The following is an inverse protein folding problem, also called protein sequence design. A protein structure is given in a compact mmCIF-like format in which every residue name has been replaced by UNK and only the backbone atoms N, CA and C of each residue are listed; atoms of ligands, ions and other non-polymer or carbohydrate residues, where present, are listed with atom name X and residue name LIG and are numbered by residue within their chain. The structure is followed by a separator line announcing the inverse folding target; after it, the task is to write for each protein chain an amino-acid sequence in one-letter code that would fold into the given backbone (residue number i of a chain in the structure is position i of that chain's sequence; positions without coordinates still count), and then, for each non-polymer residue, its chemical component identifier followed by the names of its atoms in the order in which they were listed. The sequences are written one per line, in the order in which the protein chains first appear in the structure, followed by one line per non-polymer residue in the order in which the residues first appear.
data_IF_674063305451
#
_entry.id   IF_674063305451
#
_cell.length_a   1.000
_cell.length_b   1.000
_cell.length_c   1.000
_cell.angle_alpha   90.00
_cell.angle_beta   90.00
_cell.angle_gamma   90.00
#
_symmetry.space_group_name_H-M   'P 1'
#
loop_
_entity.id
_entity.type
_entity.pdbx_description
1 polymer ?
#
# COMPACT_ATOMS: atom_id res chain seq x y z
N UNK A 1 -36.57 12.95 -26.16
CA UNK A 1 -35.42 11.87 -26.34
C UNK A 1 -34.14 12.05 -25.88
N UNK A 2 -34.02 12.64 -26.54
CA UNK A 2 -32.40 13.08 -26.03
C UNK A 2 -32.15 13.84 -24.59
N UNK A 3 -33.21 14.60 -24.00
CA UNK A 3 -33.25 14.41 -22.76
C UNK A 3 -33.24 13.80 -21.77
N UNK A 4 -33.88 12.57 -21.83
CA UNK A 4 -33.48 11.33 -21.33
C UNK A 4 -32.33 10.56 -20.77
N UNK A 5 -32.31 10.58 -22.39
CA UNK A 5 -30.15 10.18 -22.50
C UNK A 5 -29.10 10.84 -22.05
N UNK A 6 -29.36 12.04 -22.36
CA UNK A 6 -28.47 13.14 -21.45
C UNK A 6 -28.13 12.59 -19.25
N UNK A 7 -29.70 12.54 -19.30
CA UNK A 7 -29.82 12.71 -17.73
C UNK A 7 -29.49 11.42 -17.15
N UNK A 8 -28.74 10.13 -17.55
CA UNK A 8 -27.97 9.11 -17.03
C UNK A 8 -26.75 9.44 -16.66
N UNK A 9 -25.96 9.80 -17.70
CA UNK A 9 -24.43 10.57 -17.82
C UNK A 9 -24.46 11.84 -16.62
N UNK A 10 -25.65 12.37 -16.56
CA UNK A 10 -25.29 13.39 -15.79
C UNK A 10 -25.52 12.95 -14.05
N UNK A 11 -26.36 12.18 -14.15
CA UNK A 11 -26.53 11.70 -12.62
C UNK A 11 -24.86 10.54 -11.90
N UNK A 12 -24.68 9.93 -13.03
CA UNK A 12 -23.37 9.52 -13.05
C UNK A 12 -22.49 10.19 -12.39
N UNK A 13 -21.79 11.49 -13.51
CA UNK A 13 -21.24 12.00 -13.23
C UNK A 13 -21.11 13.31 -11.76
N UNK A 14 -22.40 13.18 -11.75
CA UNK A 14 -23.25 14.26 -10.19
C UNK A 14 -22.54 13.90 -8.76
N UNK A 15 -23.25 12.17 -9.42
CA UNK A 15 -22.91 11.23 -7.64
C UNK A 15 -21.31 10.88 -7.72
N UNK A 16 -20.78 10.22 -8.79
CA UNK A 16 -18.88 10.62 -8.71
C UNK A 16 -18.48 11.76 -8.06
N UNK A 17 -19.15 13.16 -8.44
CA UNK A 17 -18.72 14.34 -7.51
C UNK A 17 -18.99 14.10 -6.64
N UNK A 18 -20.56 13.80 -5.76
CA UNK A 18 -20.92 14.31 -4.87
C UNK A 18 -19.75 13.14 -4.05
N UNK A 19 -19.78 11.65 -4.59
CA UNK A 19 -18.64 10.68 -3.50
C UNK A 19 -17.67 11.23 -3.14
N UNK A 20 -17.03 11.91 -4.09
CA UNK A 20 -15.23 12.52 -4.00
C UNK A 20 -15.29 14.14 -3.20
N UNK A 21 -16.83 14.35 -3.08
CA UNK A 21 -16.83 15.67 -2.32
C UNK A 21 -17.12 15.54 -0.86
N UNK A 22 -17.66 14.54 -0.31
CA UNK A 22 -18.63 14.55 0.47
C UNK A 22 -18.18 13.42 1.58
N UNK A 23 -17.07 12.97 2.64
CA UNK A 23 -16.67 11.82 2.93
C UNK A 23 -17.16 10.88 3.31
N UNK A 24 -18.56 11.41 3.98
CA UNK A 24 -19.23 10.10 4.59
C UNK A 24 -20.56 9.66 3.65
N UNK A 25 -20.35 9.99 2.60
CA UNK A 25 -21.47 9.69 1.34
C UNK A 25 -21.16 8.17 0.63
N UNK A 26 -20.15 8.34 0.45
CA UNK A 26 -19.71 6.77 -0.14
C UNK A 26 -20.07 5.62 0.72
N UNK A 27 -19.20 5.58 1.79
CA UNK A 27 -19.38 4.43 3.11
C UNK A 27 -21.44 4.60 3.29
N UNK A 28 -21.96 5.56 3.33
CA UNK A 28 -23.52 5.64 3.75
C UNK A 28 -24.14 5.17 2.41
N UNK A 29 -23.65 5.06 1.40
CA UNK A 29 -24.28 4.60 -0.06
C UNK A 29 -23.89 3.08 -0.36
N UNK A 30 -22.92 2.29 0.32
CA UNK A 30 -22.45 1.32 0.36
C UNK A 30 -23.02 0.19 1.69
N UNK A 31 -23.11 1.10 2.82
CA UNK A 31 -24.09 0.41 3.97
C UNK A 31 -25.06 0.29 3.49
N UNK A 32 -25.86 1.28 2.62
CA UNK A 32 -27.31 0.84 2.77
C UNK A 32 -27.58 0.05 1.49
N UNK A 33 -26.91 0.16 0.24
CA UNK A 33 -26.64 -1.25 -0.41
C UNK A 33 -26.38 -2.65 0.26
N UNK A 34 -25.90 -2.31 0.92
CA UNK A 34 -25.34 -3.91 1.85
C UNK A 34 -26.64 -4.23 2.26
N UNK A 35 -27.18 -3.11 3.22
CA UNK A 35 -28.62 -3.80 3.93
C UNK A 35 -29.49 -4.09 3.72
N UNK A 36 -30.15 -3.96 2.12
CA UNK A 36 -30.89 -4.33 1.07
C UNK A 36 -30.70 -5.75 0.43
N UNK A 37 -29.22 -5.61 -0.21
CA UNK A 37 -29.28 -6.85 -0.88
C UNK A 37 -28.51 -7.52 -0.16
N UNK A 38 -27.68 -7.50 0.98
CA UNK A 38 -26.70 -8.07 1.81
C UNK A 38 -25.26 -7.86 1.53
N UNK A 39 -24.38 -8.44 1.71
CA UNK A 39 -23.06 -8.18 2.06
C UNK A 39 -22.46 -8.87 0.51
N UNK A 40 -22.96 -10.33 0.50
CA UNK A 40 -22.77 -11.19 -0.83
C UNK A 40 -22.69 -11.06 -2.09
N UNK A 41 -24.01 -10.64 -2.46
CA UNK A 41 -24.11 -9.88 -3.52
C UNK A 41 -23.40 -8.53 -4.48
N UNK A 42 -23.21 -7.69 -3.01
CA UNK A 42 -22.33 -6.79 -3.34
C UNK A 42 -21.09 -6.96 -3.36
N UNK A 43 -20.44 -7.99 -2.86
CA UNK A 43 -19.20 -8.50 -3.02
C UNK A 43 -19.05 -9.37 -3.94
N UNK A 44 -19.83 -10.32 -4.40
CA UNK A 44 -19.88 -10.30 -6.26
C UNK A 44 -19.79 -9.62 -7.45
N UNK A 45 -20.43 -8.63 -6.98
CA UNK A 45 -20.49 -7.03 -7.65
C UNK A 45 -19.33 -6.50 -7.81
N UNK A 46 -19.10 -6.25 -6.80
CA UNK A 46 -17.32 -5.19 -6.52
C UNK A 46 -16.39 -6.70 -7.43
N UNK A 47 -16.80 -7.65 -7.01
CA UNK A 47 -15.05 -8.66 -7.45
C UNK A 47 -15.64 -8.93 -9.06
N UNK A 48 -16.82 -8.76 -9.78
CA UNK A 48 -16.81 -8.20 -11.53
C UNK A 48 -16.30 -6.76 -11.80
N UNK A 49 -16.63 -6.07 -11.02
CA UNK A 49 -16.22 -4.53 -11.14
C UNK A 49 -15.06 -4.41 -11.36
N UNK A 50 -14.05 -5.16 -10.03
CA UNK A 50 -12.80 -5.03 -9.93
C UNK A 50 -11.74 -6.43 -10.93
N UNK A 51 -12.46 -7.45 -11.36
CA UNK A 51 -11.90 -7.92 -12.32
C UNK A 51 -12.48 -7.51 -13.78
N UNK A 52 -12.93 -6.32 -14.44
CA UNK A 52 -13.25 -5.93 -15.86
C UNK A 52 -11.86 -4.87 -15.30
N UNK A 53 -11.88 -3.58 -14.72
CA UNK A 53 -10.83 -2.90 -14.28
C UNK A 53 -9.61 -3.33 -14.60
N UNK A 54 -9.14 -4.76 -13.60
CA UNK A 54 -7.90 -5.83 -13.96
C UNK A 54 -7.66 -6.39 -15.29
N UNK A 55 -8.62 -6.21 -16.07
CA UNK A 55 -8.66 -6.85 -17.68
C UNK A 55 -7.93 -5.49 -17.76
N UNK A 56 -8.49 -5.06 -18.16
CA UNK A 56 -8.64 -3.59 -18.67
C UNK A 56 -7.26 -2.74 -18.15
N UNK A 57 -6.66 -2.49 -17.07
CA UNK A 57 -5.58 -2.30 -16.58
C UNK A 57 -4.53 -3.11 -17.25
N UNK A 58 -4.40 -4.50 -17.24
CA UNK A 58 -3.29 -5.07 -17.85
C UNK A 58 -3.36 -4.83 -19.62
N UNK A 59 -3.98 -4.83 -19.99
CA UNK A 59 -4.36 -4.34 -21.15
C UNK A 59 -3.19 -2.91 -21.58
N UNK A 60 -3.94 -1.83 -20.85
CA UNK A 60 -3.86 -0.87 -21.21
C UNK A 60 -2.19 -0.33 -20.84
N UNK A 61 -2.20 -0.93 -19.42
CA UNK A 61 -0.91 -0.80 -18.38
C UNK A 61 0.31 -2.06 -18.76
N UNK A 62 0.34 -2.63 -19.41
CA UNK A 62 1.30 -3.46 -19.72
C UNK A 62 2.68 -3.33 -19.63
N UNK A 63 3.12 -2.24 -20.40
CA UNK A 63 4.63 -1.71 -20.70
C UNK A 63 4.83 -1.06 -19.14
N UNK A 64 3.67 -0.27 -17.94
CA UNK A 64 4.50 0.42 -17.26
C UNK A 64 5.35 -0.41 -16.54
N UNK A 65 6.45 0.58 -15.66
CA UNK A 65 7.35 -0.22 -14.77
C UNK A 65 6.89 -0.14 -13.69
N UNK A 66 7.02 -0.92 -12.76
CA UNK A 66 6.93 -0.74 -10.66
C UNK A 66 7.45 0.50 -10.71
N UNK A 67 6.73 1.30 -10.08
CA UNK A 67 7.05 2.29 -8.94
C UNK A 67 7.79 2.69 -7.55
N UNK A 68 8.65 3.46 -7.07
CA UNK A 68 8.82 3.19 -5.73
C UNK A 68 8.09 4.17 -4.98
N UNK A 69 7.62 3.51 -3.70
CA UNK A 69 6.63 3.97 -3.20
C UNK A 69 7.21 4.74 -2.09
N UNK A 70 8.86 4.96 -1.80
CA UNK A 70 9.43 5.76 -0.96
C UNK A 70 11.07 5.75 -1.45
N UNK A 71 11.47 6.67 -0.77
CA UNK A 71 13.47 6.78 -1.63
C UNK A 71 14.07 5.94 -0.18
N UNK A 72 14.90 4.91 -1.05
CA UNK A 72 16.17 4.42 -0.33
C UNK A 72 17.24 5.65 -0.07
N UNK A 73 17.44 6.01 1.49
CA UNK A 73 18.48 6.85 2.09
C UNK A 73 19.84 6.61 1.86
N UNK A 74 20.78 7.18 1.14
CA UNK A 74 21.91 7.09 0.95
C UNK A 74 22.83 6.61 2.17
N UNK A 75 23.47 4.82 2.43
CA UNK A 75 24.39 4.40 3.79
C UNK A 75 25.15 5.53 3.99
N UNK A 76 24.30 5.99 5.46
CA UNK A 76 24.95 7.06 6.71
C UNK A 76 25.99 5.71 7.01
N UNK A 77 27.40 6.25 7.19
CA UNK A 77 28.42 5.43 7.57
C UNK A 77 27.86 5.28 9.25
N UNK A 78 28.13 4.04 10.09
CA UNK A 78 27.71 4.59 11.50
C UNK A 78 28.79 5.21 12.44
N UNK A 79 28.19 6.07 13.13
CA UNK A 79 29.12 6.09 14.05
C UNK A 79 29.63 5.19 14.72
N UNK A 80 31.10 5.88 14.68
CA UNK A 80 32.19 5.12 15.50
C UNK A 80 31.49 5.00 16.83
N UNK A 81 31.73 4.28 18.10
CA UNK A 81 30.85 4.32 18.76
C UNK A 81 32.15 3.48 19.78
N UNK A 82 32.80 3.87 20.46
CA UNK A 82 34.14 3.74 21.55
C UNK A 82 32.72 3.06 22.88
N UNK A 83 32.54 1.92 23.15
CA UNK A 83 31.70 1.67 23.96
C UNK A 83 31.93 0.06 24.23
N UNK A 84 32.83 -0.58 25.38
CA UNK A 84 32.72 -1.58 25.58
C UNK A 84 31.59 -2.27 26.41
N UNK A 85 30.45 -2.48 26.00
CA UNK A 85 29.49 -2.79 26.63
C UNK A 85 28.85 -4.65 25.26
N UNK A 86 28.49 -4.97 26.04
CA UNK A 86 27.88 -6.78 25.23
C UNK A 86 26.77 -6.17 24.28
N UNK A 87 27.31 -5.50 22.52
CA UNK A 87 26.44 -5.27 22.05
C UNK A 87 25.31 -6.12 21.11
N UNK A 88 24.06 -6.46 21.51
CA UNK A 88 23.32 -7.16 20.71
C UNK A 88 23.57 -6.77 19.46
N UNK A 89 23.51 -7.59 18.64
CA UNK A 89 23.68 -7.52 17.04
C UNK A 89 22.58 -6.55 16.60
N UNK A 90 23.07 -5.92 15.47
CA UNK A 90 21.94 -4.65 15.41
C UNK A 90 20.74 -5.51 14.48
N UNK A 91 19.55 -4.67 14.95
CA UNK A 91 18.39 -5.45 14.02
C UNK A 91 18.31 -4.82 12.85
N UNK A 92 19.09 -5.61 11.89
CA UNK A 92 18.99 -5.11 10.56
C UNK A 92 18.54 -6.72 9.60
N UNK A 93 17.85 -6.73 8.78
CA UNK A 93 17.48 -7.64 7.78
C UNK A 93 18.66 -7.63 7.08
N UNK A 94 18.93 -8.49 5.78
CA UNK A 94 19.50 -8.66 4.96
C UNK A 94 18.65 -8.39 3.72
N UNK A 95 19.16 -7.26 3.21
CA UNK A 95 18.54 -6.93 1.46
C UNK A 95 18.07 -8.14 0.70
N UNK A 96 16.78 -8.35 0.56
CA UNK A 96 16.63 -9.56 -0.73
C UNK A 96 16.43 -8.68 -2.03
N UNK A 97 17.08 -9.54 -2.79
CA UNK A 97 17.18 -8.89 -4.41
C UNK A 97 15.60 -8.65 -4.81
N UNK A 98 15.49 -7.89 -5.85
CA UNK A 98 14.22 -7.64 -6.64
C UNK A 98 14.25 -9.02 -7.03
N UNK A 99 12.91 -9.38 -6.95
CA UNK A 99 12.36 -10.60 -7.68
C UNK A 99 12.43 -10.88 -8.85
N UNK A 100 12.25 -9.61 -9.53
CA UNK A 100 12.02 -9.41 -10.93
C UNK A 100 13.92 -8.99 -11.27
N UNK A 101 14.62 -8.97 -11.73
CA UNK A 101 15.70 -8.35 -11.90
C UNK A 101 15.60 -7.08 -12.98
N UNK A 102 14.81 -7.36 -13.93
CA UNK A 102 14.60 -6.39 -15.11
C UNK A 102 13.58 -5.77 -15.07
N UNK A 103 12.52 -5.95 -13.94
CA UNK A 103 10.88 -5.55 -14.14
C UNK A 103 11.05 -4.86 -11.92
N UNK A 104 11.62 -4.81 -11.60
CA UNK A 104 11.80 -3.90 -10.44
C UNK A 104 11.73 -2.57 -10.10
N UNK A 105 10.97 -1.68 -9.21
CA UNK A 105 11.16 -0.34 -8.48
C UNK A 105 12.63 -0.27 -8.30
N UNK A 106 12.95 1.10 -8.07
CA UNK A 106 14.28 1.36 -7.39
C UNK A 106 13.94 1.00 -5.82
N UNK A 107 14.77 0.52 -4.77
CA UNK A 107 14.89 0.09 -3.82
C UNK A 107 14.46 -1.10 -3.53
N UNK A 108 13.44 -1.51 -4.59
CA UNK A 108 12.91 -2.78 -4.05
C UNK A 108 14.03 -4.44 -3.36
N UNK A 109 13.06 -4.81 -2.34
CA UNK A 109 14.03 -5.63 -1.38
C UNK A 109 15.08 -4.98 -0.60
N UNK A 110 15.08 -3.89 -0.67
CA UNK A 110 16.23 -2.74 0.44
C UNK A 110 15.18 -2.73 1.64
N UNK A 111 16.13 -3.00 2.88
CA UNK A 111 15.23 -2.27 3.95
C UNK A 111 15.83 -1.28 4.37
N UNK A 112 14.55 -0.17 4.00
CA UNK A 112 14.46 1.00 4.73
C UNK A 112 14.35 1.57 6.23
N UNK A 113 15.08 2.39 7.18
CA UNK A 113 14.67 2.29 8.54
C UNK A 113 13.58 3.29 8.41
N UNK A 114 12.33 3.31 9.16
CA UNK A 114 11.09 3.66 9.55
C UNK A 114 11.07 4.79 10.67
N UNK A 115 11.61 6.13 10.32
CA UNK A 115 11.73 6.99 10.99
C UNK A 115 10.73 7.31 12.41
N UNK A 116 11.47 7.25 13.73
CA UNK A 116 10.67 7.47 14.63
C UNK A 116 11.02 9.01 15.00
N UNK A 117 10.25 9.86 14.81
CA UNK A 117 10.28 11.35 15.13
C UNK A 117 10.36 11.71 16.51
N UNK A 118 9.43 11.11 16.98
CA UNK A 118 9.40 10.86 18.78
C UNK A 118 10.74 10.84 19.80
N UNK A 119 11.91 9.86 19.24
CA UNK A 119 13.26 9.65 18.97
C UNK A 119 14.07 9.51 17.86
N UNK A 120 14.41 10.99 17.73
CA UNK A 120 15.42 11.11 16.74
C UNK A 120 16.88 11.21 17.40
N UNK A 121 17.20 10.18 16.25
CA UNK A 121 18.84 9.34 16.19
C UNK A 121 18.96 8.29 17.28
N UNK A 122 17.66 7.65 17.85
CA UNK A 122 18.01 6.15 18.11
C UNK A 122 17.54 4.91 17.25
N UNK A 123 18.60 4.24 17.62
CA UNK A 123 18.12 2.54 16.61
C UNK A 123 17.16 3.03 16.58
N UNK A 124 16.81 2.31 14.85
CA UNK A 124 15.07 2.40 14.22
C UNK A 124 14.97 0.95 15.22
N UNK A 125 13.41 1.34 15.53
CA UNK A 125 12.62 0.41 16.00
C UNK A 125 11.82 -0.55 14.86
N UNK A 126 11.54 0.06 13.95
CA UNK A 126 11.58 -0.60 12.50
C UNK A 126 11.59 -0.42 11.13
N UNK A 127 12.10 -1.66 10.23
CA UNK A 127 12.03 -1.49 9.10
C UNK A 127 11.26 -1.64 8.33
N UNK A 128 11.20 -1.45 7.02
CA UNK A 128 10.24 -1.20 5.79
C UNK A 128 10.84 -1.94 4.47
N UNK A 129 10.47 -2.44 4.18
CA UNK A 129 10.74 -2.87 2.27
C UNK A 129 9.44 -3.14 1.71
N UNK A 130 9.78 -2.50 0.16
CA UNK A 130 8.87 -3.54 -0.74
C UNK A 130 9.72 -4.08 -1.81
N UNK A 131 8.50 -4.94 -2.38
CA UNK A 131 8.50 -6.04 -3.50
C UNK A 131 7.32 -5.82 -4.65
N UNK A 132 8.06 -6.21 -5.81
CA UNK A 132 6.75 -6.32 -6.77
C UNK A 132 6.72 -7.53 -7.20
N UNK A 133 6.04 -8.43 -6.69
CA UNK A 133 5.99 -9.78 -7.05
C UNK A 133 5.28 -10.25 -8.82
N UNK A 134 4.52 -9.75 -9.26
CA UNK A 134 3.50 -9.81 -10.03
C UNK A 134 3.83 -9.10 -11.73
N UNK A 135 4.94 -9.50 -12.52
CA UNK A 135 4.96 -9.11 -13.50
C UNK A 135 4.16 -8.70 -14.60
N UNK A 136 2.64 -8.73 -14.00
CA UNK A 136 1.49 -8.32 -15.07
C UNK A 136 1.13 -7.51 -14.54
N UNK A 137 1.53 -6.84 -13.28
CA UNK A 137 0.68 -5.73 -12.72
C UNK A 137 1.83 -4.88 -12.04
N UNK A 138 1.90 -4.17 -12.80
CA UNK A 138 3.12 -2.90 -12.22
C UNK A 138 2.54 -2.22 -10.99
N UNK A 139 1.56 -2.17 -10.41
CA UNK A 139 0.22 -1.55 -9.20
C UNK A 139 0.32 -2.54 -8.27
N UNK A 140 0.61 -4.06 -8.38
CA UNK A 140 1.04 -4.71 -7.01
C UNK A 140 1.87 -4.53 -6.61
N UNK A 141 2.12 -4.12 -5.44
CA UNK A 141 3.11 -3.85 -4.48
C UNK A 141 2.73 -5.16 -3.02
N UNK A 142 3.41 -5.67 -2.38
CA UNK A 142 3.84 -6.17 -1.05
C UNK A 142 5.22 -5.01 -0.39
N UNK A 143 4.39 -4.71 0.66
CA UNK A 143 5.03 -3.68 2.01
C UNK A 143 5.05 -4.76 3.06
N UNK A 144 6.55 -5.08 3.58
CA UNK A 144 7.35 -5.92 4.49
C UNK A 144 7.95 -4.95 5.62
N UNK A 145 7.23 -4.80 6.95
CA UNK A 145 7.36 -4.24 7.90
C UNK A 145 8.04 -5.20 9.00
N UNK A 146 9.24 -4.76 9.20
CA UNK A 146 9.87 -5.67 10.51
C UNK A 146 10.20 -4.66 11.59
N UNK A 147 9.93 -5.32 12.48
CA UNK A 147 9.72 -4.74 14.10
C UNK A 147 10.28 -5.49 15.03
N UNK A 148 11.22 -4.73 15.91
CA UNK A 148 12.44 -4.83 16.60
C UNK A 148 11.70 -5.17 18.25
N UNK A 149 10.91 -6.16 18.58
CA UNK A 149 10.63 -6.39 19.71
C UNK A 149 10.91 -6.04 21.27
N UNK A 150 12.12 -6.11 20.53
CA UNK A 150 13.06 -5.40 21.93
C UNK A 150 12.75 -3.74 22.56
N UNK A 151 12.19 -3.49 21.49
CA UNK A 151 11.97 -2.13 21.93
C UNK A 151 11.05 -1.31 21.79
N UNK A 152 9.66 -2.21 20.89
CA UNK A 152 8.26 -1.95 21.26
C UNK A 152 7.00 -3.43 21.54
N UNK A 153 6.48 -2.95 22.24
CA UNK A 153 5.16 -3.78 22.83
C UNK A 153 4.14 -3.68 21.07
N UNK A 154 3.64 -4.71 20.77
CA UNK A 154 2.80 -4.89 20.02
C UNK A 154 0.89 -5.10 20.21
N UNK A 155 0.22 -4.24 20.00
CA UNK A 155 -1.17 -4.71 20.58
C UNK A 155 -1.71 -4.55 19.53
N UNK A 156 -2.67 -6.10 19.03
CA UNK A 156 -3.43 -6.46 17.94
C UNK A 156 -4.87 -5.94 18.44
N UNK A 157 -5.01 -5.25 17.83
CA UNK A 157 -6.73 -4.77 17.85
C UNK A 157 -7.76 -5.23 16.75
N UNK A 158 -8.77 -6.25 17.04
CA UNK A 158 -9.54 -6.42 15.79
C UNK A 158 -10.62 -4.64 15.58
N UNK A 159 -10.32 -4.20 14.22
CA UNK A 159 -11.06 -3.51 13.90
C UNK A 159 -12.72 -3.63 14.17
N UNK A 160 -13.49 -2.76 14.59
CA UNK A 160 -15.09 -3.12 14.70
C UNK A 160 -15.38 -2.50 13.51
#
# INVERSE_FOLDING_TARGET
MLAVLAMGPILVVGLWVAIHRVPWLGPLLADTARSVVGPGPIAKLEDVAYGVEDRWNRVWRRNEVPEAYWEVPEPVAPPTSEAVVPQLPPFRMQDVPPMHKAWSAPGDGVWVPVEDKLHPGASPRMFKTLLHPDRNRSWTAVTVVAVDLRQVRLHLVAGR
#
